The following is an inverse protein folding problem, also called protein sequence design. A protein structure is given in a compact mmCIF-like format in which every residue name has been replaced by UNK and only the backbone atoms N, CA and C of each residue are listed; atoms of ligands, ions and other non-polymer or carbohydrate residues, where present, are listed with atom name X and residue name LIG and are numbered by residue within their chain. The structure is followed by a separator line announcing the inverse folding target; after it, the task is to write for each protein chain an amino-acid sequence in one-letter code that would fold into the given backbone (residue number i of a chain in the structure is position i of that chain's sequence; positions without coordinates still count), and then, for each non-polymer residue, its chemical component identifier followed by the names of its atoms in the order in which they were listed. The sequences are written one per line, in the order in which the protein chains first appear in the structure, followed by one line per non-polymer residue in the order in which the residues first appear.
data_IF_513652847101
#
_entry.id   IF_513652847101
#
_cell.length_a   1.000
_cell.length_b   1.000
_cell.length_c   1.000
_cell.angle_alpha   90.00
_cell.angle_beta   90.00
_cell.angle_gamma   90.00
#
_symmetry.space_group_name_H-M   'P 1'
#
loop_
_entity.id
_entity.type
_entity.pdbx_description
1 polymer ?
#
# COMPACT_ATOMS: atom_id res chain seq x y z
N UNK A 1 29.16 -40.05 -1.05
CA UNK A 1 29.42 -38.65 -0.11
C UNK A 1 28.38 -37.95 -0.23
N UNK A 2 26.69 -37.98 0.26
CA UNK A 2 26.11 -37.00 0.65
C UNK A 2 26.61 -35.93 1.17
N UNK A 3 26.24 -34.39 0.50
CA UNK A 3 26.80 -33.40 0.46
C UNK A 3 25.43 -33.36 1.48
N UNK A 4 25.51 -32.29 2.73
CA UNK A 4 24.35 -32.03 3.61
C UNK A 4 24.61 -30.29 3.37
N UNK A 5 23.76 -30.02 2.90
CA UNK A 5 23.40 -28.50 2.51
C UNK A 5 22.71 -28.20 4.52
N UNK A 6 23.75 -27.34 4.69
CA UNK A 6 23.23 -27.19 6.13
C UNK A 6 22.58 -26.17 6.08
N UNK A 7 21.47 -25.48 6.62
CA UNK A 7 20.74 -24.60 7.25
C UNK A 7 21.37 -23.51 7.22
N UNK A 8 21.26 -22.49 6.25
CA UNK A 8 21.73 -21.37 6.66
C UNK A 8 21.77 -20.53 8.14
N UNK A 9 23.06 -20.08 8.33
CA UNK A 9 22.79 -19.34 9.83
C UNK A 9 21.59 -17.48 9.44
N UNK A 10 21.26 -17.76 10.45
CA UNK A 10 20.71 -16.24 10.57
C UNK A 10 20.81 -15.34 10.33
N UNK A 11 21.99 -14.63 10.03
CA UNK A 11 22.43 -13.63 9.40
C UNK A 11 22.69 -13.38 7.71
N UNK A 12 22.69 -14.94 7.45
CA UNK A 12 22.42 -15.20 5.66
C UNK A 12 20.89 -14.98 5.16
N UNK A 13 20.21 -15.62 5.75
CA UNK A 13 18.47 -14.83 5.59
C UNK A 13 18.34 -13.60 5.62
N UNK A 14 18.84 -13.08 6.53
CA UNK A 14 18.66 -11.53 6.34
C UNK A 14 19.07 -10.78 5.12
N UNK A 15 20.35 -11.40 4.72
CA UNK A 15 20.66 -10.90 3.63
C UNK A 15 20.23 -11.12 2.76
N UNK A 16 19.71 -12.32 2.22
CA UNK A 16 18.93 -13.04 1.12
C UNK A 16 17.61 -12.49 0.74
N UNK A 17 16.93 -12.32 1.82
CA UNK A 17 15.23 -11.24 1.72
C UNK A 17 15.87 -10.33 1.10
N UNK A 18 16.62 -9.41 1.32
CA UNK A 18 17.35 -7.79 1.63
C UNK A 18 17.54 -8.15 -0.16
N UNK A 19 18.45 -8.86 -0.87
CA UNK A 19 18.89 -9.05 -1.80
C UNK A 19 17.54 -9.00 -2.88
N UNK A 20 16.80 -10.46 -2.64
CA UNK A 20 15.72 -10.46 -3.17
C UNK A 20 14.89 -8.97 -3.55
N UNK A 21 14.55 -8.15 -2.63
CA UNK A 21 14.22 -6.75 -2.43
C UNK A 21 14.93 -5.80 -3.38
N UNK A 22 15.63 -5.83 -3.15
CA UNK A 22 16.57 -4.43 -4.13
C UNK A 22 16.57 -5.08 -5.29
N UNK A 23 16.99 -6.22 -5.88
CA UNK A 23 17.44 -6.60 -6.72
C UNK A 23 15.81 -6.52 -7.55
N UNK A 24 14.78 -7.08 -7.05
CA UNK A 24 13.36 -6.27 -7.82
C UNK A 24 12.86 -4.96 -7.66
N UNK A 25 13.48 -4.31 -6.81
CA UNK A 25 13.36 -2.52 -7.04
C UNK A 25 14.32 -2.51 -8.40
N UNK A 26 14.88 -3.06 -8.50
CA UNK A 26 16.55 -2.78 -9.56
C UNK A 26 15.51 -2.78 -10.89
N UNK A 27 14.91 -4.11 -10.91
CA UNK A 27 14.65 -4.48 -12.17
C UNK A 27 13.52 -3.56 -12.59
N UNK A 28 12.61 -3.35 -11.92
CA UNK A 28 11.89 -2.31 -11.85
C UNK A 28 11.58 -1.12 -12.67
N UNK A 29 12.90 -0.58 -12.24
CA UNK A 29 13.63 0.68 -12.25
C UNK A 29 14.32 0.69 -13.92
N UNK A 30 14.32 -0.47 -14.15
CA UNK A 30 15.28 -0.39 -16.02
C UNK A 30 14.65 -1.44 -16.43
N UNK A 31 13.18 -1.59 -16.11
CA UNK A 31 12.91 -2.56 -17.12
C UNK A 31 11.24 -2.59 -17.01
N UNK A 32 10.54 -1.90 -16.29
CA UNK A 32 9.74 -1.96 -15.52
C UNK A 32 9.00 -3.19 -14.78
N UNK A 33 7.93 -3.17 -14.10
CA UNK A 33 7.17 -4.41 -13.32
C UNK A 33 6.68 -5.33 -13.79
N UNK A 34 6.78 -5.45 -15.39
CA UNK A 34 5.90 -6.56 -16.19
C UNK A 34 7.41 -7.24 -16.02
N UNK A 35 8.52 -6.67 -16.65
CA UNK A 35 9.71 -7.59 -16.38
C UNK A 35 10.05 -8.30 -15.33
N UNK A 36 9.32 -8.16 -14.16
CA UNK A 36 9.54 -8.86 -12.53
C UNK A 36 9.51 -10.84 -13.07
N UNK A 37 10.18 -11.47 -13.19
CA UNK A 37 9.62 -12.39 -12.90
C UNK A 37 11.04 -13.45 -11.40
N UNK A 38 10.57 -14.40 -10.74
CA UNK A 38 11.06 -15.32 -10.19
C UNK A 38 12.48 -15.57 -10.64
N UNK A 39 12.66 -16.20 -11.52
CA UNK A 39 13.65 -16.61 -12.22
C UNK A 39 14.75 -15.22 -12.55
N UNK A 40 14.48 -14.31 -13.02
CA UNK A 40 15.25 -13.30 -13.32
C UNK A 40 15.66 -12.53 -11.96
N UNK A 41 14.86 -12.60 -10.95
CA UNK A 41 15.07 -11.75 -9.22
C UNK A 41 16.03 -12.89 -8.88
N UNK A 42 16.02 -14.28 -9.29
CA UNK A 42 16.56 -15.17 -8.56
C UNK A 42 18.28 -14.86 -9.47
N UNK A 43 18.56 -14.77 -10.83
CA UNK A 43 19.47 -14.60 -11.63
C UNK A 43 20.39 -13.56 -11.15
N UNK A 44 19.64 -12.56 -11.41
CA UNK A 44 20.50 -11.23 -10.94
C UNK A 44 20.63 -10.99 -9.58
N UNK A 45 20.12 -11.73 -8.50
CA UNK A 45 20.06 -11.85 -6.95
C UNK A 45 21.24 -12.98 -6.78
N UNK A 46 21.73 -13.40 -7.80
CA UNK A 46 22.54 -14.48 -7.39
C UNK A 46 22.08 -15.58 -5.95
N UNK A 47 20.84 -15.79 -6.28
CA UNK A 47 20.26 -17.05 -5.04
C UNK A 47 19.54 -18.14 -6.38
N UNK A 48 19.19 -19.06 -5.39
CA UNK A 48 18.24 -20.25 -6.01
C UNK A 48 17.06 -19.75 -6.18
N UNK A 49 15.89 -20.76 -7.12
CA UNK A 49 14.43 -20.21 -6.98
C UNK A 49 14.08 -21.16 -5.71
N UNK A 50 14.09 -21.70 -4.76
CA UNK A 50 14.19 -22.72 -3.98
C UNK A 50 14.38 -21.48 -2.65
N UNK A 51 15.52 -20.47 -2.59
CA UNK A 51 15.62 -19.11 -1.60
C UNK A 51 14.39 -18.40 -1.92
N UNK A 52 14.46 -17.88 -3.01
CA UNK A 52 13.36 -17.37 -3.41
C UNK A 52 11.49 -17.53 -2.43
N UNK A 53 11.31 -18.95 -2.92
CA UNK A 53 10.10 -19.89 -2.25
C UNK A 53 10.09 -20.19 -0.52
N UNK A 54 11.13 -19.40 0.03
CA UNK A 54 11.30 -19.50 1.31
C UNK A 54 10.99 -18.11 1.86
N UNK A 55 11.22 -17.54 1.09
CA UNK A 55 10.62 -15.68 1.72
C UNK A 55 8.94 -15.43 1.00
N UNK A 56 9.18 -15.88 -0.18
CA UNK A 56 8.05 -15.28 -0.91
C UNK A 56 7.18 -16.74 -1.53
N UNK A 57 6.00 -16.29 -1.69
CA UNK A 57 5.04 -17.72 -2.15
C UNK A 57 5.15 -17.56 -3.84
N UNK A 58 4.81 -15.95 -4.48
CA UNK A 58 4.39 -16.13 -5.26
C UNK A 58 5.22 -14.41 -5.99
N UNK A 59 5.66 -14.52 -7.09
CA UNK A 59 5.69 -12.94 -7.59
C UNK A 59 4.84 -11.77 -6.92
N UNK A 60 3.68 -11.88 -7.07
CA UNK A 60 2.30 -11.29 -6.25
C UNK A 60 2.70 -10.89 -4.43
N UNK A 61 2.76 -12.11 -4.14
CA UNK A 61 3.64 -11.71 -2.40
C UNK A 61 4.78 -11.12 -2.28
N UNK A 62 5.83 -10.95 -3.33
CA UNK A 62 7.30 -10.01 -3.57
C UNK A 62 6.44 -8.43 -3.43
N UNK A 63 5.37 -8.54 -4.28
CA UNK A 63 5.18 -7.41 -4.61
C UNK A 63 4.43 -6.95 -3.85
N UNK A 64 3.50 -7.41 -2.79
CA UNK A 64 2.58 -6.96 -1.76
C UNK A 64 3.47 -6.65 -0.50
N UNK A 65 5.31 -7.06 -0.36
CA UNK A 65 6.00 -6.88 0.73
C UNK A 65 6.42 -5.59 0.66
N UNK A 66 6.12 -5.04 -0.56
CA UNK A 66 6.30 -3.26 -0.18
C UNK A 66 5.30 -2.56 -0.01
N UNK A 67 4.14 -3.24 0.28
CA UNK A 67 2.82 -2.70 0.54
C UNK A 67 3.05 -2.49 2.31
N UNK A 68 3.72 -4.44 2.57
CA UNK A 68 3.04 -4.31 4.01
C UNK A 68 4.15 -3.63 4.81
N UNK A 69 5.95 -3.30 4.58
CA UNK A 69 6.69 -2.97 5.16
C UNK A 69 6.20 -1.56 5.24
N UNK A 70 5.45 -0.81 4.77
CA UNK A 70 4.79 0.83 5.07
C UNK A 70 4.17 0.38 6.36
N UNK A 71 4.76 0.71 7.83
CA UNK A 71 3.76 0.79 8.77
C UNK A 71 3.50 2.38 9.06
N UNK A 72 2.06 2.60 9.47
CA UNK A 72 1.27 3.67 9.16
C UNK A 72 1.03 4.60 11.04
N UNK A 73 1.21 3.52 11.40
CA UNK A 73 1.13 3.51 13.00
C UNK A 73 2.15 4.98 13.78
N UNK A 74 3.66 4.87 13.18
CA UNK A 74 4.35 5.83 13.43
C UNK A 74 4.62 7.33 12.52
N UNK A 75 3.74 7.12 10.73
CA UNK A 75 3.12 8.17 10.55
C UNK A 75 3.29 9.69 11.26
N UNK A 76 3.98 10.78 11.20
CA UNK A 76 3.27 11.91 11.72
C UNK A 76 2.46 12.85 10.88
N UNK A 77 1.21 12.83 11.37
CA UNK A 77 0.39 13.99 10.54
C UNK A 77 0.47 15.22 10.64
N UNK A 78 0.01 16.07 9.72
CA UNK A 78 0.65 17.51 9.59
C UNK A 78 -0.59 18.65 10.11
N UNK A 79 -1.43 17.74 9.00
CA UNK A 79 -2.39 18.41 8.56
C UNK A 79 -3.46 18.51 9.73
N UNK A 80 -4.58 19.29 10.29
CA UNK A 80 -5.09 18.95 11.94
C UNK A 80 -5.93 18.22 11.54
N UNK A 81 -6.39 17.76 12.96
CA UNK A 81 -7.84 16.98 12.86
C UNK A 81 -9.05 17.54 12.53
N UNK A 82 -9.39 18.87 12.41
CA UNK A 82 -10.39 18.95 12.07
C UNK A 82 -10.82 19.64 10.66
N UNK A 83 -9.38 19.78 10.12
CA UNK A 83 -9.10 19.38 8.32
C UNK A 83 -9.50 18.20 8.01
N UNK A 84 -10.12 17.67 8.59
CA UNK A 84 -10.60 15.78 8.41
C UNK A 84 -9.93 15.53 6.53
N UNK A 85 -10.58 15.50 5.84
CA UNK A 85 -10.10 15.73 4.04
C UNK A 85 -8.88 15.69 3.89
N UNK A 86 -8.34 16.91 4.30
CA UNK A 86 -6.86 17.39 4.11
C UNK A 86 -5.98 16.16 4.89
N UNK A 87 -6.58 16.02 6.15
CA UNK A 87 -5.61 14.62 6.48
C UNK A 87 -5.61 13.74 6.49
N UNK A 88 -6.84 13.15 5.72
CA UNK A 88 -6.96 11.70 5.28
C UNK A 88 -6.30 12.03 3.75
N UNK A 89 -6.51 12.72 2.92
CA UNK A 89 -5.81 13.03 1.84
C UNK A 89 -4.37 13.10 2.16
N UNK A 90 -3.53 13.32 3.10
CA UNK A 90 -2.06 13.55 3.03
C UNK A 90 -1.75 11.78 3.95
N UNK A 91 -2.48 11.30 4.47
CA UNK A 91 -2.22 9.90 4.56
C UNK A 91 -2.05 8.60 3.59
N UNK A 92 -3.13 9.34 3.01
CA UNK A 92 -2.87 8.04 1.68
C UNK A 92 -2.15 9.02 0.70
N UNK A 93 -1.91 9.93 0.55
CA UNK A 93 -0.94 10.58 -0.22
C UNK A 93 0.72 9.82 -0.41
N UNK A 94 0.86 9.37 0.93
CA UNK A 94 2.05 9.36 1.84
C UNK A 94 2.20 7.53 1.30
N UNK A 95 0.90 6.71 1.03
CA UNK A 95 1.25 5.90 0.64
C UNK A 95 1.41 5.79 -0.81
N UNK A 96 0.85 6.77 -1.71
CA UNK A 96 0.89 6.48 -3.16
C UNK A 96 1.94 6.78 -3.65
N UNK A 97 2.80 8.20 -2.90
CA UNK A 97 4.19 8.63 -3.14
C UNK A 97 4.93 7.64 -3.08
N UNK A 98 5.14 6.78 -1.96
CA UNK A 98 6.05 5.83 -1.84
C UNK A 98 6.05 4.05 -3.05
N UNK A 99 4.46 4.37 -3.63
CA UNK A 99 4.37 3.48 -4.99
C UNK A 99 4.77 4.46 -5.92
N UNK A 100 4.46 5.37 -6.50
CA UNK A 100 4.78 6.55 -7.41
C UNK A 100 6.56 5.88 -7.21
N UNK A 101 7.26 6.34 -6.33
CA UNK A 101 8.68 6.14 -6.42
C UNK A 101 9.16 4.69 -7.00
N UNK A 102 8.14 3.98 -6.85
CA UNK A 102 8.70 2.79 -8.23
C UNK A 102 8.74 2.64 -9.47
N UNK A 103 7.77 3.79 -9.86
CA UNK A 103 7.39 4.21 -11.16
C UNK A 103 6.19 3.66 -11.69
N UNK A 104 5.34 4.05 -12.49
CA UNK A 104 4.13 4.13 -13.45
C UNK A 104 4.02 2.63 -13.23
N UNK A 105 4.74 1.86 -14.03
CA UNK A 105 4.73 0.45 -14.79
C UNK A 105 4.16 0.07 -13.62
N UNK A 106 4.74 0.24 -12.22
CA UNK A 106 4.63 -0.70 -11.37
C UNK A 106 3.40 -0.92 -11.02
N UNK A 107 2.64 0.61 -10.67
CA UNK A 107 1.34 1.06 -10.28
C UNK A 107 0.22 0.58 -11.02
N UNK A 108 0.53 0.35 -12.43
CA UNK A 108 -0.25 -0.28 -13.32
C UNK A 108 -0.58 -1.82 -13.02
N UNK A 109 0.92 -2.27 -12.86
CA UNK A 109 0.56 -3.67 -12.38
C UNK A 109 0.16 -4.28 -11.39
N UNK A 110 0.55 -3.35 -10.28
CA UNK A 110 -0.20 -3.26 -8.89
C UNK A 110 -1.11 -3.42 -9.33
N UNK A 111 -2.23 -2.29 -9.29
CA UNK A 111 -3.68 -1.98 -9.37
C UNK A 111 -4.60 -2.36 -10.74
N UNK A 112 -3.43 -3.78 -11.13
CA UNK A 112 -4.29 -4.84 -11.53
C UNK A 112 -5.63 -5.54 -11.49
N UNK A 113 -6.39 -5.95 -12.02
CA UNK A 113 -7.83 -6.79 -11.82
C UNK A 113 -7.34 -8.26 -11.60
N UNK A 114 -5.77 -8.59 -12.04
CA UNK A 114 -5.00 -9.51 -11.66
C UNK A 114 -4.51 -10.46 -10.48
N UNK A 115 -4.19 -8.68 -9.79
CA UNK A 115 -3.55 -8.77 -8.35
C UNK A 115 -4.51 -9.51 -7.56
N UNK A 116 -4.52 -10.67 -7.37
CA UNK A 116 -5.16 -11.44 -6.05
C UNK A 116 -4.91 -10.83 -4.79
N UNK A 117 -3.81 -10.49 -4.40
CA UNK A 117 -3.09 -10.30 -3.32
C UNK A 117 -3.17 -9.02 -2.78
N UNK A 118 -3.44 -8.00 -3.77
CA UNK A 118 -4.12 -6.51 -3.62
C UNK A 118 -5.49 -6.87 -3.14
N UNK A 119 -6.15 -7.72 -3.72
CA UNK A 119 -7.63 -7.92 -3.21
C UNK A 119 -8.15 -8.03 -1.52
N UNK A 120 -7.02 -9.14 -1.25
CA UNK A 120 -6.82 -9.86 -0.19
C UNK A 120 -6.25 -9.01 1.11
N UNK A 121 -5.49 -7.73 0.58
CA UNK A 121 -4.65 -7.20 1.05
C UNK A 121 -5.66 -5.70 1.81
N UNK A 122 -6.67 -5.08 1.04
CA UNK A 122 -7.07 -4.11 0.71
C UNK A 122 -8.54 -4.79 1.69
N UNK A 123 -8.79 -5.62 1.67
CA UNK A 123 -10.31 -6.37 2.12
C UNK A 123 -9.98 -6.29 4.05
N UNK A 124 -10.55 -6.40 4.58
CA UNK A 124 -11.17 -6.48 5.97
C UNK A 124 -11.19 -8.22 6.35
N UNK A 125 -10.27 -8.04 7.11
CA UNK A 125 -10.27 -9.73 8.32
C UNK A 125 -11.14 -9.48 9.57
N UNK A 126 -12.04 -10.15 9.19
CA UNK A 126 -12.92 -10.71 10.41
C UNK A 126 -13.91 -9.27 10.67
N UNK A 127 -14.20 -8.46 9.98
CA UNK A 127 -14.79 -7.01 9.82
C UNK A 127 -13.87 -5.97 10.30
N UNK A 128 -12.61 -6.42 10.40
CA UNK A 128 -11.58 -5.38 10.61
C UNK A 128 -10.52 -4.75 10.00
N UNK A 129 -10.05 -3.93 9.89
CA UNK A 129 -8.45 -3.03 9.34
C UNK A 129 -7.22 -4.22 10.09
N UNK A 130 -6.78 -4.52 9.18
CA UNK A 130 -5.59 -5.11 9.71
C UNK A 130 -4.38 -4.03 10.63
N UNK A 131 -3.96 -4.47 11.82
CA UNK A 131 -3.14 -3.37 12.23
C UNK A 131 -2.04 -2.73 11.37
N UNK A 132 -1.92 -1.77 11.42
CA UNK A 132 -0.81 -0.96 10.64
C UNK A 132 -0.91 -0.77 9.37
N UNK A 133 -1.69 -1.16 8.85
CA UNK A 133 -2.44 -0.45 7.81
C UNK A 133 -2.74 0.67 7.46
N UNK A 134 -3.00 1.22 6.11
CA UNK A 134 -3.34 2.98 5.86
C UNK A 134 -5.20 3.17 6.45
N UNK A 135 -5.73 1.50 5.92
CA UNK A 135 -7.07 1.69 6.34
C UNK A 135 -7.08 1.53 8.20
N UNK A 136 -5.99 0.93 8.67
CA UNK A 136 -6.75 1.13 10.53
C UNK A 136 -6.27 2.32 10.89
N UNK A 137 -5.28 2.61 10.32
CA UNK A 137 -4.49 4.25 11.21
C UNK A 137 -5.84 5.61 10.06
N UNK A 138 -6.44 5.53 9.17
CA UNK A 138 -7.63 6.06 8.33
C UNK A 138 -8.67 5.78 9.95
N UNK A 139 -8.99 4.88 10.32
CA UNK A 139 -10.20 4.72 11.01
C UNK A 139 -9.75 5.67 12.18
N UNK A 140 -8.81 5.20 12.88
CA UNK A 140 -8.02 6.04 14.04
C UNK A 140 -8.05 7.40 13.43
N UNK A 141 -7.96 8.11 12.68
CA UNK A 141 -7.98 9.32 12.47
C UNK A 141 -9.21 9.95 12.50
N UNK A 142 -10.31 9.36 11.87
CA UNK A 142 -11.62 9.39 11.40
C UNK A 142 -12.24 9.39 13.12
N UNK A 143 -12.00 8.25 13.71
CA UNK A 143 -12.67 8.29 15.17
C UNK A 143 -12.29 9.76 15.98
N UNK A 144 -10.79 9.57 15.98
CA UNK A 144 -10.39 10.98 16.73
C UNK A 144 -11.38 12.19 16.33
N UNK A 145 -11.30 12.49 15.10
CA UNK A 145 -12.27 13.67 14.13
C UNK A 145 -13.69 13.38 15.07
N UNK A 146 -13.99 12.22 15.30
CA UNK A 146 -15.79 11.85 15.74
C UNK A 146 -15.27 12.41 17.27
N UNK A 147 -14.61 11.96 17.86
CA UNK A 147 -14.74 12.20 19.65
C UNK A 147 -14.35 13.89 19.58
N UNK A 148 -13.50 14.62 18.93
CA UNK A 148 -13.40 15.94 18.99
C UNK A 148 -14.59 16.59 18.41
N UNK A 149 -16.12 15.93 17.67
CA UNK A 149 -17.09 16.70 17.51
C UNK A 149 -16.77 17.01 15.92
N UNK A 150 -15.68 16.83 15.05
CA UNK A 150 -15.60 17.42 13.82
C UNK A 150 -16.43 16.42 12.55
N UNK A 151 -17.17 14.84 13.27
CA UNK A 151 -17.89 14.52 12.71
C UNK A 151 -19.45 14.48 13.02
N UNK A 152 -20.41 13.86 12.49
CA UNK A 152 -21.73 13.78 12.97
C UNK A 152 -21.95 12.51 13.89
N UNK A 153 -22.14 12.80 15.18
CA UNK A 153 -22.81 11.34 16.24
C UNK A 153 -23.81 10.46 15.34
N UNK A 154 -23.09 9.17 15.54
CA UNK A 154 -23.88 8.16 15.07
C UNK A 154 -23.22 7.55 13.47
N UNK A 155 -22.03 8.74 13.25
CA UNK A 155 -21.64 8.08 11.77
C UNK A 155 -20.84 6.71 11.46
N UNK A 156 -21.17 6.04 10.74
CA UNK A 156 -20.70 4.62 10.82
C UNK A 156 -18.77 4.62 10.16
N UNK A 157 -17.96 5.17 11.30
CA UNK A 157 -16.82 5.56 10.73
C UNK A 157 -15.87 3.69 9.94
N UNK A 158 -16.21 2.78 10.14
CA UNK A 158 -16.28 1.69 9.06
C UNK A 158 -16.35 1.80 8.27
N UNK A 159 -18.01 2.19 7.89
CA UNK A 159 -18.10 1.98 6.36
C UNK A 159 -17.84 3.37 5.47
N UNK A 160 -17.16 4.57 5.98
CA UNK A 160 -16.75 5.80 5.88
C UNK A 160 -15.09 5.28 5.08
N UNK A 161 -14.17 4.78 6.00
CA UNK A 161 -13.26 4.42 5.78
C UNK A 161 -13.10 3.52 4.40
N UNK A 162 -14.29 2.08 4.40
CA UNK A 162 -14.69 1.58 3.46
C UNK A 162 -14.51 2.48 2.13
N UNK A 163 -15.65 3.37 1.68
CA UNK A 163 -15.86 4.54 1.12
C UNK A 163 -14.23 5.24 0.79
N UNK A 164 -14.03 5.69 1.33
CA UNK A 164 -12.99 6.04 1.19
C UNK A 164 -11.70 5.27 0.67
N UNK A 165 -11.55 4.27 0.75
CA UNK A 165 -10.32 3.51 -0.22
C UNK A 165 -11.43 2.93 -0.94
N UNK A 166 -12.14 3.03 -1.13
CA UNK A 166 -13.04 2.53 -2.64
C UNK A 166 -12.48 3.80 -3.73
N UNK A 167 -12.71 4.95 -2.85
CA UNK A 167 -12.37 6.42 -3.59
C UNK A 167 -10.87 6.35 -4.33
N UNK A 168 -10.45 6.15 -2.85
CA UNK A 168 -8.71 6.05 -3.66
C UNK A 168 -7.91 5.18 -4.47
N UNK A 169 -9.27 4.28 -4.63
CA UNK A 169 -8.36 2.97 -5.38
C UNK A 169 -8.97 3.81 -6.83
N UNK A 170 -10.01 4.49 -6.87
CA UNK A 170 -10.60 4.87 -8.04
C UNK A 170 -9.80 5.53 -8.92
N UNK A 171 -9.26 6.80 -7.69
CA UNK A 171 -8.39 7.42 -8.27
C UNK A 171 -7.00 7.04 -8.83
N UNK A 172 -5.95 6.21 -7.80
CA UNK A 172 -5.23 5.52 -8.19
C UNK A 172 -5.55 4.60 -9.71
N UNK A 173 -6.57 4.23 -10.07
CA UNK A 173 -6.59 3.75 -11.34
C UNK A 173 -6.79 4.55 -12.15
N UNK A 174 -7.65 5.82 -12.37
CA UNK A 174 -7.32 6.54 -13.44
C UNK A 174 -6.23 7.65 -13.53
N UNK A 175 -5.49 7.97 -12.68
CA UNK A 175 -3.93 7.73 -12.75
C UNK A 175 -3.20 6.93 -13.78
N UNK A 176 -3.59 5.96 -13.14
CA UNK A 176 -2.84 4.46 -14.13
C UNK A 176 -2.92 5.13 -15.69
N UNK A 177 -4.82 5.00 -15.91
CA UNK A 177 -5.25 4.91 -17.02
C UNK A 177 -4.41 6.57 -18.08
N UNK A 178 -4.59 7.32 -17.15
CA UNK A 178 -3.86 8.90 -17.54
C UNK A 178 -2.24 8.77 -17.78
N UNK A 179 -1.77 7.85 -17.89
CA UNK A 179 -0.16 7.47 -18.12
C UNK A 179 0.49 8.18 -16.97
N UNK A 180 -0.20 8.88 -15.64
CA UNK A 180 0.38 9.77 -14.55
C UNK A 180 -0.08 10.92 -14.48
N UNK A 181 -0.72 11.84 -15.79
CA UNK A 181 -0.91 12.99 -16.52
C UNK A 181 -1.88 13.63 -15.40
N UNK A 182 -2.95 12.87 -14.54
CA UNK A 182 -3.87 13.60 -13.89
C UNK A 182 -3.18 13.76 -12.00
N UNK A 183 -3.58 14.96 -11.47
CA UNK A 183 -3.07 15.77 -10.88
C UNK A 183 -3.95 14.67 -9.69
N UNK A 184 -3.22 13.72 -9.23
CA UNK A 184 -4.10 12.62 -8.00
C UNK A 184 -4.30 13.45 -6.81
N UNK A 185 -3.46 14.16 -6.58
CA UNK A 185 -3.24 14.56 -5.12
C UNK A 185 -4.01 15.96 -5.05
N UNK A 186 -4.85 16.85 -6.09
CA UNK A 186 -5.88 17.39 -6.18
C UNK A 186 -7.18 16.97 -6.12
N UNK A 187 -7.04 15.74 -6.89
CA UNK A 187 -8.65 15.13 -7.45
C UNK A 187 -8.65 14.39 -6.17
N UNK A 188 -8.05 13.85 -5.77
CA UNK A 188 -8.03 12.77 -4.09
C UNK A 188 -8.63 14.20 -3.29
N UNK A 189 -8.29 15.07 -2.76
CA UNK A 189 -8.75 16.10 -2.17
C UNK A 189 -9.83 16.91 -1.95
N UNK A 190 -9.84 16.79 -3.42
CA UNK A 190 -11.18 17.83 -3.56
C UNK A 190 -12.41 16.48 -3.38
N UNK A 191 -12.14 14.94 -3.97
CA UNK A 191 -13.61 13.82 -3.77
C UNK A 191 -13.56 13.86 -2.51
N UNK A 192 -12.55 13.58 -1.67
CA UNK A 192 -12.86 13.22 -0.12
C UNK A 192 -13.42 14.63 0.48
N UNK A 193 -12.79 15.57 0.27
CA UNK A 193 -13.88 16.86 1.02
C UNK A 193 -15.20 16.85 0.82
N UNK A 194 -16.07 16.75 -0.57
CA UNK A 194 -16.89 16.60 -1.15
C UNK A 194 -17.96 15.50 -0.55
N UNK A 195 -17.04 14.37 -0.26
CA UNK A 195 -17.98 12.92 0.29
C UNK A 195 -18.17 13.43 1.69
N UNK A 196 -17.19 13.89 2.43
CA UNK A 196 -16.94 13.99 3.62
C UNK A 196 -17.60 14.97 4.13
N UNK A 197 -18.15 16.55 3.58
CA UNK A 197 -18.94 17.47 3.59
C UNK A 197 -19.85 17.01 4.75
N UNK A 198 -20.71 15.44 3.83
CA UNK A 198 -22.08 15.25 4.31
C UNK A 198 -21.77 14.47 5.64
N UNK A 199 -20.46 14.20 6.42
CA UNK A 199 -20.59 13.40 7.50
C UNK A 199 -20.01 14.71 8.17
N UNK A 200 -19.88 15.91 8.00
CA UNK A 200 -19.15 16.93 8.88
C UNK A 200 -20.52 17.47 9.87
N UNK A 201 -19.91 18.03 11.34
CA UNK A 201 -21.17 18.60 11.96
C UNK A 201 -21.31 19.93 11.15
N UNK A 202 -22.31 20.60 10.93
CA UNK A 202 -22.77 21.60 10.94
C UNK A 202 -22.39 22.51 12.18
N UNK A 203 -21.41 23.44 11.76
CA UNK A 203 -20.62 24.38 12.77
C UNK A 203 -21.59 25.29 13.16
#
# INVERSE_FOLDING_TARGET
MANRSGRPAKGDELNSKEKIIDTTVSIIKKKGADAVTVRDVCKEAGLSIGTFYHYFRDKDDLMMYFLRETSFDSFKLKTPVSDIAGRISELYMHLIHKYMDLGLDFMKSFYSTGNRSLSAYMGEVDGTFAPGTVMARCETEMNTALDNGYLKSGSDIHLICTDICTIVKGCVFEWCLSDGDMDIESTLHRILDLYLENHKNSG
#
